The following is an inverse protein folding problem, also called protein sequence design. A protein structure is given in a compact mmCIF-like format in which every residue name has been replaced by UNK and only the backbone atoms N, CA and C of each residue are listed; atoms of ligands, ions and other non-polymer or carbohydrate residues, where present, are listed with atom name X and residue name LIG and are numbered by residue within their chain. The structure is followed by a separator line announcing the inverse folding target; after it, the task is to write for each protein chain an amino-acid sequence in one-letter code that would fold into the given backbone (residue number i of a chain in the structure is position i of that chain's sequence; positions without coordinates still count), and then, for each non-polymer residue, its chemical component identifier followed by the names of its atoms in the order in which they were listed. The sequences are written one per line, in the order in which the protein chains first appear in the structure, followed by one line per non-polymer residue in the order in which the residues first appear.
data_IF_714239309133
#
_entry.id   IF_714239309133
#
_cell.length_a   1.000
_cell.length_b   1.000
_cell.length_c   1.000
_cell.angle_alpha   90.00
_cell.angle_beta   90.00
_cell.angle_gamma   90.00
#
_symmetry.space_group_name_H-M   'P 1'
#
loop_
_entity.id
_entity.type
_entity.pdbx_description
1 polymer ?
#
# COMPACT_ATOMS: atom_id res chain seq x y z
N UNK A 1 21.95 18.49 18.39
CA UNK A 1 22.03 17.32 16.97
C UNK A 1 21.90 15.96 17.57
N UNK A 2 23.06 15.41 17.64
CA UNK A 2 23.29 13.97 18.06
C UNK A 2 21.82 12.83 18.41
N UNK A 3 21.36 13.80 19.61
CA UNK A 3 20.08 12.99 20.32
C UNK A 3 19.06 13.21 19.14
N UNK A 4 18.88 14.04 18.85
CA UNK A 4 17.85 14.02 17.12
C UNK A 4 17.79 12.81 16.27
N UNK A 5 19.41 12.89 16.08
CA UNK A 5 19.28 11.69 14.99
C UNK A 5 19.24 10.15 15.46
N UNK A 6 19.63 10.09 16.72
CA UNK A 6 19.37 8.55 17.85
C UNK A 6 18.05 8.38 17.76
N UNK A 7 16.83 9.48 18.00
CA UNK A 7 15.48 9.47 17.95
C UNK A 7 14.76 9.35 16.57
N UNK A 8 15.11 10.02 15.44
CA UNK A 8 15.23 9.72 14.47
C UNK A 8 15.40 8.15 13.24
N UNK A 9 16.16 7.52 14.05
CA UNK A 9 16.46 6.28 13.82
C UNK A 9 15.80 5.46 14.47
N UNK A 10 16.11 5.74 15.59
CA UNK A 10 14.69 5.09 16.64
C UNK A 10 13.30 4.75 16.46
N UNK A 11 13.04 6.24 15.48
CA UNK A 11 12.01 6.06 14.99
C UNK A 11 11.72 5.32 14.14
N UNK A 12 12.30 5.51 13.64
CA UNK A 12 12.13 4.97 11.82
C UNK A 12 12.53 3.45 11.91
N UNK A 13 13.33 2.79 12.72
CA UNK A 13 13.26 1.12 13.02
C UNK A 13 11.86 0.61 13.60
N UNK A 14 11.33 1.46 14.53
CA UNK A 14 10.15 1.20 14.89
C UNK A 14 8.41 1.17 14.15
N UNK A 15 8.98 2.41 13.54
CA UNK A 15 7.69 2.92 13.00
C UNK A 15 7.82 3.23 11.10
N UNK A 16 9.23 3.11 10.60
CA UNK A 16 9.63 3.24 9.33
C UNK A 16 9.14 1.87 8.57
N UNK A 17 8.54 0.56 9.02
CA UNK A 17 8.49 -0.88 8.46
C UNK A 17 7.47 -1.07 7.94
N UNK A 18 7.07 -1.81 6.74
CA UNK A 18 6.21 -2.28 6.23
C UNK A 18 5.43 -3.62 6.91
N UNK A 19 5.63 -3.39 8.21
CA UNK A 19 4.91 -4.67 8.92
C UNK A 19 3.66 -3.68 9.69
N UNK A 20 4.34 -2.71 10.19
CA UNK A 20 2.80 -1.85 10.61
C UNK A 20 1.56 -1.58 9.89
N UNK A 21 1.91 -1.00 8.48
CA UNK A 21 1.25 -1.05 7.30
C UNK A 21 0.28 -2.56 7.63
N UNK A 22 1.08 -3.24 7.00
CA UNK A 22 0.50 -4.64 7.12
C UNK A 22 -0.06 -5.33 8.22
N UNK A 23 0.00 -5.27 9.72
CA UNK A 23 -0.74 -5.03 10.66
C UNK A 23 -2.41 -4.50 10.68
N UNK A 24 -2.27 -3.27 9.86
CA UNK A 24 -3.72 -2.54 9.41
C UNK A 24 -4.23 -3.63 8.50
N UNK A 25 -3.95 -4.28 7.74
CA UNK A 25 -4.31 -4.49 6.30
C UNK A 25 -4.50 -3.44 5.22
N UNK A 26 -3.79 -2.33 5.63
CA UNK A 26 -3.60 -1.03 4.40
C UNK A 26 -2.46 -1.75 3.03
N UNK A 27 -2.01 -2.58 3.51
CA UNK A 27 -0.69 -3.47 2.54
C UNK A 27 -1.26 -5.00 2.89
N UNK A 28 -1.42 -5.52 1.65
CA UNK A 28 -2.07 -7.20 1.48
C UNK A 28 -0.95 -8.16 2.01
N UNK A 29 0.29 -7.71 1.03
CA UNK A 29 1.07 -8.73 1.69
C UNK A 29 2.78 -7.82 1.93
N UNK A 30 3.72 -8.44 2.54
CA UNK A 30 5.21 -8.00 2.05
C UNK A 30 6.11 -9.34 1.46
N UNK A 31 6.73 -8.65 0.45
CA UNK A 31 7.21 -9.99 -0.43
C UNK A 31 8.23 -9.75 -1.23
N UNK A 32 9.10 -11.49 -1.11
CA UNK A 32 10.63 -10.48 -1.67
C UNK A 32 10.16 -10.15 -3.24
N UNK A 33 11.26 -9.06 -3.52
CA UNK A 33 11.51 -8.65 -4.61
C UNK A 33 11.06 -9.40 -6.09
N UNK A 34 11.78 -10.57 -5.88
CA UNK A 34 11.90 -11.65 -7.16
C UNK A 34 10.10 -12.40 -7.53
N UNK A 35 9.54 -12.17 -6.69
CA UNK A 35 7.98 -13.08 -6.07
C UNK A 35 7.17 -11.61 -6.90
N UNK A 36 7.71 -10.36 -7.22
CA UNK A 36 6.72 -9.34 -7.48
C UNK A 36 5.69 -9.43 -8.49
N UNK A 37 6.72 -10.27 -10.43
CA UNK A 37 6.07 -10.27 -11.57
C UNK A 37 5.00 -11.52 -11.17
N UNK A 38 5.35 -12.46 -10.49
CA UNK A 38 4.32 -13.36 -10.17
C UNK A 38 3.07 -13.27 -9.43
N UNK A 39 2.77 -12.55 -8.30
CA UNK A 39 1.97 -11.53 -7.20
C UNK A 39 0.74 -10.87 -8.42
N UNK A 40 1.66 -10.24 -9.03
CA UNK A 40 1.22 -9.18 -10.49
C UNK A 40 -0.19 -9.96 -10.88
N UNK A 41 1.16 -10.98 -11.59
CA UNK A 41 0.18 -11.94 -12.95
C UNK A 41 -0.71 -12.89 -12.29
N UNK A 42 -0.91 -13.05 -10.93
CA UNK A 42 -1.47 -13.60 -10.52
C UNK A 42 -3.10 -12.71 -9.75
N UNK A 43 -2.43 -11.60 -9.37
CA UNK A 43 -3.34 -10.44 -8.90
C UNK A 43 -4.95 -10.06 -10.05
N UNK A 44 -3.78 -9.98 -11.38
CA UNK A 44 -4.15 -9.30 -12.76
C UNK A 44 -5.36 -10.49 -12.60
N UNK A 45 -5.39 -11.72 -12.94
CA UNK A 45 -6.07 -12.92 -13.01
C UNK A 45 -6.83 -12.91 -12.01
N UNK A 46 -6.87 -12.54 -10.71
CA UNK A 46 -8.22 -12.92 -10.02
C UNK A 46 -9.09 -11.27 -10.38
N UNK A 47 -8.73 -10.11 -10.97
CA UNK A 47 -9.25 -9.12 -10.79
C UNK A 47 -10.15 -8.98 -12.43
N UNK A 48 -9.84 -9.78 -13.23
CA UNK A 48 -10.30 -10.10 -14.74
C UNK A 48 -11.71 -9.27 -14.64
N UNK A 49 -12.78 -10.15 -14.17
CA UNK A 49 -14.10 -9.96 -14.03
C UNK A 49 -14.91 -8.77 -12.84
N UNK A 50 -13.70 -7.97 -12.17
CA UNK A 50 -13.96 -7.63 -11.19
C UNK A 50 -15.03 -6.57 -11.89
N UNK A 51 -15.91 -5.69 -11.36
CA UNK A 51 -17.09 -4.57 -11.63
C UNK A 51 -17.28 -4.70 -10.87
N UNK A 52 -17.12 -2.78 -11.18
CA UNK A 52 -17.45 -1.74 -9.63
C UNK A 52 -18.69 -0.42 -10.40
N UNK A 53 -19.61 -0.59 -9.62
CA UNK A 53 -20.48 0.51 -10.17
C UNK A 53 -21.15 1.24 -9.11
N UNK A 54 -20.37 2.98 -9.75
CA UNK A 54 -20.84 3.99 -8.50
C UNK A 54 -22.19 4.54 -8.82
N UNK A 55 -22.23 5.80 -7.76
CA UNK A 55 -23.74 6.34 -7.82
C UNK A 55 -23.65 6.88 -9.32
N UNK A 56 -25.23 7.64 -9.84
CA UNK A 56 -25.26 8.00 -10.56
C UNK A 56 -25.23 9.43 -10.93
N UNK A 57 -24.58 9.77 -12.04
CA UNK A 57 -24.20 11.29 -12.25
C UNK A 57 -23.73 11.81 -13.42
N UNK A 58 -24.09 12.76 -13.97
CA UNK A 58 -23.75 13.08 -14.83
C UNK A 58 -21.83 13.55 -15.17
N UNK A 59 -21.14 13.82 -14.40
CA UNK A 59 -19.85 13.68 -14.51
C UNK A 59 -19.61 14.41 -12.61
N UNK A 60 -18.12 13.88 -12.47
CA UNK A 60 -17.48 14.22 -11.59
C UNK A 60 -17.06 15.58 -10.91
N UNK A 61 -16.89 16.20 -9.80
CA UNK A 61 -16.75 17.49 -9.61
C UNK A 61 -15.36 17.37 -8.81
N UNK A 62 -14.31 16.95 -9.39
CA UNK A 62 -12.61 17.24 -8.85
C UNK A 62 -12.46 18.75 -8.70
N UNK A 63 -11.71 18.90 -7.46
CA UNK A 63 -11.10 19.99 -7.17
C UNK A 63 -10.80 20.68 -8.18
N UNK A 64 -10.87 21.90 -8.66
CA UNK A 64 -9.64 22.55 -9.20
C UNK A 64 -8.34 24.01 -8.98
#
# INVERSE_FOLDING_TARGET
AAAQQKMEEEYREKFATPYIAARYGYIDDVIEPRNTRWRIARALRSLATKKEVGPPKKHGNLPL
#
